data_IF_155931911396
#
_entry.id   IF_155931911396
#
_cell.length_a   1.000
_cell.length_b   1.000
_cell.length_c   1.000
_cell.angle_alpha   90.00
_cell.angle_beta   90.00
_cell.angle_gamma   90.00
#
_symmetry.space_group_name_H-M   'P 1'
#
loop_
_entity.id
_entity.type
_entity.pdbx_description
1 polymer ?
#
# COMPACT_ATOMS: atom_id res chain seq x y z
N UNK A 1 -19.04 35.00 4.10
CA UNK A 1 -18.92 33.68 3.57
C UNK A 1 -17.59 33.64 3.02
N UNK A 2 -16.67 32.42 3.22
CA UNK A 2 -15.64 32.91 2.67
C UNK A 2 -14.51 31.54 3.39
N UNK A 3 -14.79 30.64 4.27
CA UNK A 3 -14.08 30.08 4.42
C UNK A 3 -14.21 28.15 4.38
N UNK A 4 -14.24 28.09 3.17
CA UNK A 4 -14.35 26.61 2.22
C UNK A 4 -13.51 26.22 1.57
N UNK A 5 -12.52 27.32 0.83
CA UNK A 5 -11.86 27.34 -0.18
C UNK A 5 -10.19 26.78 0.00
N UNK A 6 -10.24 27.34 2.05
CA UNK A 6 -9.05 27.28 2.51
C UNK A 6 -8.16 25.45 2.76
N UNK A 7 -9.51 25.20 3.54
CA UNK A 7 -9.82 24.07 4.06
C UNK A 7 -9.52 22.50 3.02
N UNK A 8 -10.30 22.97 1.66
CA UNK A 8 -9.98 22.02 0.56
C UNK A 8 -8.27 22.17 0.17
N UNK A 9 -7.50 23.24 0.02
CA UNK A 9 -6.32 23.18 0.02
C UNK A 9 -5.20 22.38 1.00
N UNK A 10 -5.54 22.72 2.27
CA UNK A 10 -4.96 22.09 3.57
C UNK A 10 -5.09 20.61 3.21
N UNK A 11 -6.81 19.99 3.14
CA UNK A 11 -6.73 18.73 2.97
C UNK A 11 -6.01 17.97 1.73
N UNK A 12 -5.90 18.56 0.75
CA UNK A 12 -5.05 17.98 -0.25
C UNK A 12 -3.59 18.15 -0.32
N UNK A 13 -3.41 19.03 0.50
CA UNK A 13 -1.90 18.66 0.75
C UNK A 13 -1.63 18.01 1.77
N UNK A 14 -2.48 17.88 3.25
CA UNK A 14 -2.36 16.67 3.74
C UNK A 14 -2.27 15.33 3.39
N UNK A 15 -3.16 15.35 2.43
CA UNK A 15 -3.14 13.87 1.29
C UNK A 15 -2.11 13.41 0.84
N UNK A 16 -1.37 14.40 -0.05
CA UNK A 16 -0.17 14.47 -1.07
C UNK A 16 0.90 14.06 0.38
N UNK A 17 0.82 14.78 1.56
CA UNK A 17 2.16 14.65 2.60
C UNK A 17 2.49 12.87 3.24
N UNK A 18 0.71 12.38 3.32
CA UNK A 18 0.82 11.29 3.95
C UNK A 18 1.15 10.25 2.93
N UNK A 19 1.21 10.60 1.67
CA UNK A 19 1.28 9.69 0.33
C UNK A 19 2.83 9.40 0.16
N UNK A 20 3.59 11.02 0.49
CA UNK A 20 5.02 10.76 0.68
C UNK A 20 5.62 10.03 1.59
N UNK A 21 5.14 10.06 2.64
CA UNK A 21 5.52 9.32 3.97
C UNK A 21 5.50 8.21 3.50
N UNK A 22 4.34 7.38 3.31
CA UNK A 22 4.11 6.09 2.59
C UNK A 22 4.92 5.73 1.44
N UNK A 23 5.15 6.26 0.49
CA UNK A 23 6.13 6.33 -0.20
C UNK A 23 7.83 5.97 0.33
N UNK A 24 8.05 6.99 0.82
CA UNK A 24 9.02 6.70 1.72
C UNK A 24 9.78 5.73 2.05
N UNK A 25 8.14 4.38 2.34
CA UNK A 25 8.64 3.40 2.94
C UNK A 25 8.26 2.58 2.56
N UNK A 26 8.09 2.72 1.25
CA UNK A 26 8.17 1.77 0.14
C UNK A 26 9.45 0.35 -0.11
N UNK A 27 10.41 0.89 -0.13
CA UNK A 27 11.82 0.40 -0.03
C UNK A 27 11.71 -0.62 1.08
N UNK A 28 11.66 0.17 2.32
CA UNK A 28 11.38 -0.83 3.69
C UNK A 28 10.85 -2.02 3.70
N UNK A 29 9.19 -1.49 2.95
CA UNK A 29 8.33 -2.93 3.08
C UNK A 29 8.64 -3.60 1.84
N UNK A 30 8.92 -3.19 0.65
CA UNK A 30 9.82 -4.31 -0.63
C UNK A 30 11.18 -5.11 0.11
N UNK A 31 11.93 -4.30 0.76
CA UNK A 31 12.41 -5.30 1.33
C UNK A 31 12.50 -6.26 2.80
N UNK A 32 11.45 -6.46 3.16
CA UNK A 32 10.62 -7.12 4.02
C UNK A 32 9.96 -8.28 3.46
N UNK A 33 9.46 -8.05 2.25
CA UNK A 33 8.56 -8.64 1.58
C UNK A 33 9.72 -9.80 0.61
N UNK A 34 10.68 -8.92 0.33
CA UNK A 34 12.10 -9.55 -0.13
C UNK A 34 12.49 -10.80 0.34
N UNK A 35 12.90 -10.17 2.17
CA UNK A 35 13.37 -11.13 2.74
C UNK A 35 12.71 -12.12 3.39
N UNK A 36 11.23 -12.10 3.51
CA UNK A 36 10.10 -13.03 3.42
C UNK A 36 10.33 -13.78 2.49
N UNK A 37 11.07 -13.95 1.69
CA UNK A 37 10.67 -15.00 0.08
C UNK A 37 9.37 -14.74 -0.75
N UNK A 38 8.83 -13.54 0.04
CA UNK A 38 8.07 -13.57 -1.42
C UNK A 38 8.15 -12.56 -2.78
N UNK A 39 7.60 -13.26 -3.47
CA UNK A 39 7.31 -12.39 -5.07
C UNK A 39 6.66 -11.33 -4.88
N UNK A 40 7.12 -10.24 -5.77
CA UNK A 40 6.86 -8.64 -5.81
C UNK A 40 6.80 -8.62 -6.95
N UNK A 41 5.65 -7.93 -7.87
CA UNK A 41 5.72 -7.26 -8.88
C UNK A 41 5.23 -6.34 -8.75
N UNK A 42 5.80 -4.82 -9.41
CA UNK A 42 5.08 -3.96 -9.73
C UNK A 42 4.21 -3.89 -11.27
N UNK A 43 2.97 -3.37 -10.83
CA UNK A 43 2.13 -3.53 -12.25
C UNK A 43 1.62 -1.83 -12.75
N UNK A 44 1.55 -0.80 -11.71
CA UNK A 44 1.25 0.52 -12.07
C UNK A 44 2.22 1.42 -12.05
N UNK A 45 3.60 1.48 -12.46
CA UNK A 45 4.45 2.87 -12.32
C UNK A 45 4.81 2.93 -10.75
N UNK A 46 4.86 1.72 -9.68
CA UNK A 46 5.05 1.73 -8.43
C UNK A 46 3.88 2.03 -7.44
N UNK A 47 2.87 2.59 -8.07
CA UNK A 47 1.52 2.67 -7.49
C UNK A 47 0.99 1.58 -7.18
N UNK A 48 1.17 0.25 -7.34
CA UNK A 48 0.77 -0.84 -7.07
C UNK A 48 1.31 -1.73 -7.88
N UNK A 49 1.43 -3.00 -6.12
CA UNK A 49 1.96 -4.08 -6.59
C UNK A 49 1.48 -5.27 -6.50
N UNK A 50 1.40 -6.21 -7.18
CA UNK A 50 1.08 -7.84 -7.10
C UNK A 50 1.91 -8.47 -6.34
N UNK A 51 1.94 -9.09 -5.03
CA UNK A 51 2.31 -9.86 -4.05
C UNK A 51 1.85 -11.15 -4.12
N UNK A 52 2.76 -12.22 -4.39
CA UNK A 52 2.73 -13.71 -4.37
C UNK A 52 1.63 -14.14 -5.81
N UNK A 53 1.35 -13.14 -6.66
CA UNK A 53 0.38 -13.81 -7.47
C UNK A 53 -0.90 -13.69 -7.24
N UNK A 54 -1.17 -13.14 -5.69
CA UNK A 54 -2.27 -13.76 -5.46
C UNK A 54 -2.71 -12.56 -4.91
N UNK A 55 -2.36 -11.60 -4.21
CA UNK A 55 -2.55 -10.30 -3.34
C UNK A 55 -2.61 -8.45 -4.49
N UNK A 56 -3.07 -7.81 -4.49
CA UNK A 56 -2.82 -6.64 -4.71
C UNK A 56 -2.20 -5.98 -3.34
N UNK A 57 -1.64 -5.10 -3.24
CA UNK A 57 -1.02 -4.35 -2.38
C UNK A 57 -0.90 -2.56 -2.85
N UNK A 58 -1.26 -1.66 -2.59
CA UNK A 58 -1.36 -0.57 -2.50
C UNK A 58 -0.32 0.34 -1.83
N UNK A 59 1.06 0.62 -1.73
CA UNK A 59 1.57 1.35 -0.89
C UNK A 59 1.17 2.56 -0.15
N UNK A 60 1.02 3.58 -1.33
CA UNK A 60 0.77 4.81 -1.14
C UNK A 60 -0.24 5.09 0.13
N UNK A 61 -1.62 4.01 0.35
CA UNK A 61 -2.33 3.96 1.69
C UNK A 61 -1.80 2.40 2.41
N UNK A 62 -1.39 1.66 2.22
CA UNK A 62 -0.87 0.76 2.72
C UNK A 62 -1.90 -0.60 2.60
N UNK A 63 -3.15 -0.34 1.92
CA UNK A 63 -3.80 -1.05 1.64
C UNK A 63 -3.28 -2.27 1.01
N UNK A 64 -3.98 -3.90 1.31
CA UNK A 64 -3.85 -4.56 0.09
C UNK A 64 -5.07 -5.51 0.43
N UNK A 65 -5.25 -6.37 -0.78
CA UNK A 65 -6.36 -7.10 -1.03
C UNK A 65 -6.29 -8.15 -1.69
N UNK A 66 -6.71 -9.66 -1.63
CA UNK A 66 -6.57 -10.82 -2.29
C UNK A 66 -7.14 -10.77 -3.81
N UNK A 67 -6.66 -11.52 -4.81
CA UNK A 67 -6.94 -11.15 -6.26
C UNK A 67 -8.68 -11.98 -6.12
N UNK A 68 -9.45 -12.92 -5.46
CA UNK A 68 -10.44 -13.22 -5.26
C UNK A 68 -11.51 -12.34 -4.47
N UNK A 69 -10.93 -11.49 -3.91
CA UNK A 69 -11.68 -10.14 -3.10
C UNK A 69 -12.06 -10.61 -1.71
N UNK A 70 -11.89 -11.78 -1.71
CA UNK A 70 -12.31 -12.59 -0.40
C UNK A 70 -11.55 -11.92 0.71
N UNK A 71 -10.12 -11.25 1.30
CA UNK A 71 -9.64 -10.43 1.94
C UNK A 71 -8.95 -9.73 1.92
N UNK A 72 -9.09 -8.59 2.76
CA UNK A 72 -8.00 -7.33 2.30
C UNK A 72 -7.92 -6.78 3.69
N UNK A 73 -6.81 -6.05 3.92
CA UNK A 73 -6.26 -5.32 4.81
C UNK A 73 -5.12 -4.41 4.75
N UNK A 74 -4.66 -3.85 6.03
CA UNK A 74 -3.37 -2.56 5.76
C UNK A 74 -2.44 -3.30 6.14
N UNK A 75 -1.60 -2.33 6.36
CA UNK A 75 0.24 -2.93 6.31
C UNK A 75 0.92 -4.09 5.87
N UNK A 76 2.00 -3.64 5.38
CA UNK A 76 2.70 -4.50 4.77
C UNK A 76 2.82 -5.85 5.54
N UNK A 77 2.87 -5.71 7.55
CA UNK A 77 2.96 -6.98 8.03
C UNK A 77 1.73 -8.06 8.08
N UNK A 78 0.17 -7.26 7.68
CA UNK A 78 -0.47 -8.21 7.69
C UNK A 78 -0.97 -8.86 6.34
N UNK A 79 -0.59 -8.16 5.25
CA UNK A 79 0.16 -8.57 4.17
C UNK A 79 1.13 -10.27 4.15
N UNK A 80 2.03 -10.07 4.58
CA UNK A 80 2.62 -10.85 4.67
C UNK A 80 2.15 -12.28 5.72
N UNK A 81 1.97 -11.86 6.67
CA UNK A 81 0.89 -12.80 8.02
C UNK A 81 -0.08 -13.50 6.65
N UNK A 82 -0.77 -13.04 5.78
CA UNK A 82 -2.06 -13.45 5.33
C UNK A 82 -1.52 -14.48 3.75
N UNK A 83 -0.32 -13.93 3.74
CA UNK A 83 0.38 -15.07 2.42
C UNK A 83 1.28 -16.14 3.32
N UNK A 84 1.89 -15.49 4.10
CA UNK A 84 2.35 -16.90 4.75
C UNK A 84 1.18 -18.19 5.58
N UNK A 85 -0.08 -17.38 5.93
CA UNK A 85 -1.00 -18.15 6.57
C UNK A 85 -1.68 -18.73 5.82
N UNK A 86 -1.26 -18.60 3.85
CA UNK A 86 -2.48 -19.24 2.97
C UNK A 86 -1.75 -20.09 2.24
N UNK A 87 -0.49 -20.53 3.02
CA UNK A 87 0.53 -21.40 2.12
C UNK A 87 0.54 -22.81 2.84
#
# INVERSE_FOLDING_TARGET
MGDMGDDFRAWREHKRQRAAEFRARIPAALKTLAEAGIRVRCLDHGEHYRVDERFDWWPSTGRWRSLDGKQTGFRVRSLIAAVTSSK
#
